data_IF_034640658050
#
_entry.id   IF_034640658050
#
_cell.length_a   1.000
_cell.length_b   1.000
_cell.length_c   1.000
_cell.angle_alpha   90.00
_cell.angle_beta   90.00
_cell.angle_gamma   90.00
#
_symmetry.space_group_name_H-M   'P 1'
#
loop_
_entity.id
_entity.type
_entity.pdbx_description
1 polymer ?
#
# COMPACT_ATOMS: atom_id res chain seq x y z
N UNK A 1 71.80 -22.65 29.59
CA UNK A 1 71.32 -24.02 29.21
C UNK A 1 70.37 -23.64 27.69
N UNK A 2 71.16 -23.88 26.93
CA UNK A 2 70.64 -24.03 25.52
C UNK A 2 70.02 -25.44 25.48
N UNK A 3 69.01 -25.89 24.41
CA UNK A 3 68.28 -26.69 24.03
C UNK A 3 67.73 -26.28 22.86
N UNK A 4 67.73 -25.82 21.70
CA UNK A 4 67.73 -27.07 20.68
C UNK A 4 65.98 -27.82 20.23
N UNK A 5 65.68 -27.84 19.18
CA UNK A 5 65.86 -27.72 18.02
C UNK A 5 64.32 -27.46 16.96
N UNK A 6 65.15 -27.11 15.49
CA UNK A 6 65.49 -28.13 14.52
C UNK A 6 64.05 -28.63 13.87
N UNK A 7 63.40 -28.77 12.66
CA UNK A 7 64.21 -28.25 11.63
C UNK A 7 62.88 -28.44 10.11
N UNK A 8 63.34 -27.83 9.09
CA UNK A 8 62.89 -28.11 7.36
C UNK A 8 61.78 -27.69 7.70
N UNK A 9 61.14 -27.46 6.36
CA UNK A 9 62.18 -27.80 4.55
C UNK A 9 60.92 -27.38 4.22
N UNK A 10 61.38 -26.25 2.79
CA UNK A 10 59.83 -25.59 2.10
C UNK A 10 59.85 -26.75 1.09
N UNK A 11 59.52 -26.26 -0.52
CA UNK A 11 59.47 -24.89 -1.33
C UNK A 11 58.01 -24.85 -2.22
N UNK A 12 57.59 -23.87 -2.81
CA UNK A 12 56.99 -23.93 -4.58
C UNK A 12 55.41 -23.68 -4.07
N UNK A 13 54.96 -22.68 -4.69
CA UNK A 13 55.52 -21.99 -5.75
C UNK A 13 54.32 -21.11 -6.48
N UNK A 14 54.43 -19.75 -7.38
CA UNK A 14 53.81 -19.21 -8.03
C UNK A 14 52.35 -18.64 -7.81
N UNK A 15 51.59 -17.34 -8.26
CA UNK A 15 52.28 -16.50 -9.55
C UNK A 15 50.78 -15.98 -9.31
N UNK A 16 50.82 -14.99 -10.21
CA UNK A 16 49.72 -13.69 -10.90
C UNK A 16 49.23 -13.08 -9.56
N UNK A 17 49.46 -11.56 -9.65
CA UNK A 17 48.40 -10.84 -11.02
C UNK A 17 47.46 -10.22 -9.94
N UNK A 18 46.88 -9.09 -9.73
CA UNK A 18 46.42 -8.05 -10.62
C UNK A 18 45.12 -7.51 -10.69
N UNK A 19 44.54 -6.97 -10.27
CA UNK A 19 43.24 -6.38 -10.63
C UNK A 19 42.39 -5.41 -9.64
N UNK A 20 42.54 -3.96 -9.92
CA UNK A 20 41.80 -3.22 -9.54
C UNK A 20 40.61 -3.64 -8.83
N UNK A 21 39.76 -2.04 -8.89
CA UNK A 21 38.37 -2.06 -8.20
C UNK A 21 37.42 -2.85 -8.94
N UNK A 22 36.33 -3.18 -8.04
CA UNK A 22 35.48 -4.03 -8.39
C UNK A 22 34.15 -2.81 -9.13
N UNK A 23 34.07 -2.87 -10.01
CA UNK A 23 33.37 -1.65 -10.95
C UNK A 23 31.99 -2.22 -10.75
N UNK A 24 31.16 -1.10 -10.89
CA UNK A 24 29.38 -1.44 -10.44
C UNK A 24 28.94 -2.54 -11.61
N UNK A 25 28.84 -3.58 -11.57
CA UNK A 25 28.19 -4.56 -12.39
C UNK A 25 27.16 -5.59 -11.34
N UNK A 26 26.72 -5.21 -10.19
CA UNK A 26 25.67 -6.14 -8.91
C UNK A 26 24.38 -5.67 -8.69
N UNK A 27 23.97 -4.50 -10.28
CA UNK A 27 22.94 -3.77 -10.57
C UNK A 27 22.06 -4.61 -11.76
N UNK A 28 21.82 -5.62 -11.95
CA UNK A 28 20.54 -6.15 -12.84
C UNK A 28 19.84 -7.44 -12.69
N UNK A 29 19.00 -7.34 -12.19
CA UNK A 29 17.57 -8.50 -12.72
C UNK A 29 17.28 -8.83 -11.22
N UNK A 30 16.02 -8.15 -10.83
CA UNK A 30 15.08 -8.63 -10.28
C UNK A 30 13.43 -8.12 -11.01
N UNK A 31 13.51 -8.10 -12.32
CA UNK A 31 12.54 -7.91 -12.75
C UNK A 31 11.18 -9.26 -12.89
N UNK A 32 11.26 -9.36 -11.59
CA UNK A 32 10.50 -10.69 -11.51
C UNK A 32 8.68 -10.47 -11.28
N UNK A 33 8.38 -9.73 -12.25
CA UNK A 33 6.41 -9.70 -12.20
C UNK A 33 6.38 -11.14 -11.23
N UNK A 34 5.76 -10.70 -9.72
CA UNK A 34 5.02 -11.75 -9.34
C UNK A 34 3.84 -12.54 -9.79
N UNK A 35 3.33 -13.63 -9.91
CA UNK A 35 2.04 -14.00 -10.36
C UNK A 35 1.08 -13.41 -9.36
N UNK A 36 -0.10 -12.40 -9.85
CA UNK A 36 -1.22 -12.03 -8.99
C UNK A 36 -1.60 -13.08 -8.14
N UNK A 37 -1.20 -13.66 -6.90
CA UNK A 37 -1.77 -14.72 -6.13
C UNK A 37 -2.01 -14.25 -4.70
N UNK A 38 -1.38 -13.06 -3.91
CA UNK A 38 -1.12 -12.55 -2.95
C UNK A 38 -0.83 -10.86 -2.96
N UNK A 39 -1.93 -9.96 -2.46
CA UNK A 39 -1.68 -8.25 -2.49
C UNK A 39 -0.35 -8.62 -1.66
N UNK A 40 0.16 -7.54 -1.58
CA UNK A 40 1.50 -7.26 -0.79
C UNK A 40 0.93 -7.53 0.85
N UNK A 41 1.59 -8.18 1.61
CA UNK A 41 1.80 -8.72 2.79
C UNK A 41 1.20 -7.86 3.84
N UNK A 42 0.84 -6.47 3.78
CA UNK A 42 -0.05 -5.65 4.18
C UNK A 42 -1.18 -5.08 3.61
N UNK A 43 -1.45 -5.74 2.75
CA UNK A 43 -2.43 -5.33 1.86
C UNK A 43 -3.53 -5.93 3.05
N UNK A 44 -4.71 -5.25 2.72
CA UNK A 44 -6.75 -5.62 3.06
C UNK A 44 -7.21 -5.60 1.76
N UNK A 45 -8.04 -6.52 1.26
CA UNK A 45 -8.68 -6.66 0.11
C UNK A 45 -10.12 -7.16 0.64
N UNK A 46 -11.14 -6.42 -0.12
CA UNK A 46 -12.78 -6.70 -0.01
C UNK A 46 -12.85 -8.17 -0.78
N UNK A 47 -14.29 -8.66 -1.22
CA UNK A 47 -15.24 -9.15 -1.78
C UNK A 47 -15.21 -8.86 -3.33
N UNK A 48 -15.04 -9.08 -3.94
CA UNK A 48 -15.54 -9.36 -5.36
C UNK A 48 -17.09 -9.51 -5.76
N UNK A 49 -18.37 -8.77 -5.59
CA UNK A 49 -19.32 -8.95 -6.48
C UNK A 49 -19.90 -7.80 -6.93
N UNK A 50 -20.39 -8.52 -8.35
CA UNK A 50 -20.25 -8.07 -10.08
C UNK A 50 -21.85 -7.26 -10.13
N UNK A 51 -22.95 -7.10 -9.25
CA UNK A 51 -24.52 -7.23 -9.56
C UNK A 51 -24.80 -5.99 -9.04
N UNK A 52 -24.05 -4.54 -8.78
CA UNK A 52 -24.88 -3.57 -8.41
C UNK A 52 -22.99 -2.44 -8.54
N UNK A 53 -23.94 -1.30 -9.60
CA UNK A 53 -22.58 0.07 -9.57
C UNK A 53 -23.09 1.15 -8.82
N UNK A 54 -22.30 1.84 -8.50
CA UNK A 54 -22.16 2.97 -7.55
C UNK A 54 -21.32 3.84 -8.24
N UNK A 55 -21.62 5.09 -7.55
CA UNK A 55 -20.54 6.28 -7.85
C UNK A 55 -19.72 6.39 -7.06
N UNK A 56 -19.31 5.77 -6.08
CA UNK A 56 -18.74 5.82 -4.87
C UNK A 56 -18.70 4.98 -3.67
N UNK A 57 -17.88 4.36 -2.77
CA UNK A 57 -17.85 3.43 -1.64
C UNK A 57 -17.00 4.60 -0.40
N UNK A 58 -17.96 4.34 0.61
CA UNK A 58 -17.26 4.37 1.96
C UNK A 58 -16.49 3.21 3.11
N UNK A 59 -15.48 3.47 3.32
CA UNK A 59 -15.09 2.57 4.09
C UNK A 59 -13.81 3.22 5.64
N UNK A 60 -13.98 2.57 6.45
CA UNK A 60 -13.30 3.49 7.55
C UNK A 60 -12.19 2.48 7.80
N UNK A 61 -10.65 2.23 8.00
CA UNK A 61 -9.69 2.26 8.32
C UNK A 61 -9.03 2.28 10.48
N UNK A 62 -9.47 1.41 10.80
CA UNK A 62 -9.16 1.76 12.26
C UNK A 62 -8.14 0.92 12.83
N UNK A 63 -7.15 1.43 13.55
CA UNK A 63 -5.79 1.10 14.53
C UNK A 63 -6.53 0.13 15.46
N UNK A 64 -5.49 -1.12 15.94
CA UNK A 64 -6.34 -1.71 17.22
C UNK A 64 -6.52 -1.00 18.58
N UNK A 65 -7.29 -1.13 19.18
CA UNK A 65 -7.60 -0.76 20.97
C UNK A 65 -7.06 -1.41 21.80
N UNK A 66 -5.86 -1.56 22.07
CA UNK A 66 -5.35 -2.61 22.90
C UNK A 66 -5.36 -1.53 24.61
N UNK A 67 -6.24 -2.22 25.28
CA UNK A 67 -6.35 -0.99 26.82
C UNK A 67 -5.41 -2.30 27.90
N UNK A 68 -4.96 -3.37 27.32
CA UNK A 68 -4.43 -4.23 28.77
C UNK A 68 -2.69 -4.41 27.79
N UNK A 69 -2.32 -3.77 27.03
CA UNK A 69 -0.95 -3.76 26.35
C UNK A 69 -0.75 -2.59 25.65
N UNK A 70 0.17 -1.74 26.04
CA UNK A 70 0.81 -0.10 25.56
C UNK A 70 1.72 -0.66 24.53
N UNK A 71 2.16 -1.43 24.20
CA UNK A 71 3.56 -1.52 23.67
C UNK A 71 2.76 -1.99 21.78
N UNK A 72 1.62 -2.09 21.87
CA UNK A 72 0.79 -1.88 20.35
C UNK A 72 -0.03 -1.05 19.95
N UNK A 73 1.07 0.18 20.47
CA UNK A 73 -0.04 1.51 19.66
C UNK A 73 1.23 2.43 18.90
N UNK A 74 0.68 1.52 17.80
CA UNK A 74 1.34 1.98 16.58
C UNK A 74 0.75 2.83 15.37
N UNK A 75 0.99 3.67 14.81
CA UNK A 75 -0.36 4.34 13.53
C UNK A 75 0.51 3.36 12.13
N UNK A 76 -0.89 3.35 11.68
CA UNK A 76 -0.45 3.03 10.05
C UNK A 76 -0.68 3.84 9.08
N UNK A 77 0.00 3.69 8.30
CA UNK A 77 -0.04 4.51 6.98
C UNK A 77 -0.66 3.59 5.91
N UNK A 78 -1.97 4.28 5.21
CA UNK A 78 -2.40 4.01 4.35
C UNK A 78 -1.32 4.33 3.25
N UNK A 79 -1.02 3.72 2.09
CA UNK A 79 -0.07 4.22 1.06
C UNK A 79 -0.16 4.06 -0.34
N UNK A 80 -1.38 3.35 -0.18
CA UNK A 80 -1.92 2.92 -1.84
C UNK A 80 -3.18 2.63 -1.68
N UNK A 81 -4.12 2.68 -2.97
CA UNK A 81 -5.49 2.27 -2.90
C UNK A 81 -5.84 1.47 -4.43
N UNK A 82 -6.51 0.37 -4.40
CA UNK A 82 -7.21 -0.17 -5.60
C UNK A 82 -8.60 0.02 -5.49
N UNK A 83 -9.61 0.47 -6.55
CA UNK A 83 -10.96 0.17 -6.64
C UNK A 83 -10.87 -0.75 -7.63
N UNK A 84 -12.12 -1.06 -7.28
CA UNK A 84 -12.66 -2.39 -8.62
C UNK A 84 -13.72 -1.27 -9.67
N UNK A 85 -13.53 -2.01 -10.93
CA UNK A 85 -14.51 -1.40 -12.12
C UNK A 85 -14.45 -2.27 -12.96
N UNK A 86 -15.66 -3.01 -13.56
CA UNK A 86 -15.72 -3.90 -14.83
C UNK A 86 -14.85 -3.38 -16.44
N UNK A 87 -15.05 -1.80 -16.29
CA UNK A 87 -14.63 -1.18 -17.50
C UNK A 87 -13.10 -1.76 -17.91
N UNK A 88 -13.08 -1.61 -19.30
CA UNK A 88 -11.05 -1.41 -19.77
C UNK A 88 -10.59 0.19 -19.88
N UNK A 89 -11.77 1.31 -19.77
CA UNK A 89 -11.48 1.95 -20.57
C UNK A 89 -10.87 3.35 -19.64
N UNK A 90 -10.82 4.46 -19.84
CA UNK A 90 -10.30 5.83 -18.60
C UNK A 90 -11.35 6.04 -17.88
N UNK A 91 -10.90 6.25 -16.55
CA UNK A 91 -11.99 6.68 -15.38
C UNK A 91 -11.41 7.61 -14.99
N UNK A 92 -12.01 8.73 -14.23
CA UNK A 92 -11.50 9.45 -13.32
C UNK A 92 -12.13 9.40 -12.65
N UNK A 93 -11.19 9.68 -11.50
CA UNK A 93 -11.51 9.24 -9.98
C UNK A 93 -10.80 10.18 -8.86
N UNK A 94 -11.43 10.21 -7.90
CA UNK A 94 -11.09 11.15 -6.39
C UNK A 94 -11.17 9.88 -5.05
N UNK A 95 -10.19 10.06 -4.73
CA UNK A 95 -9.77 9.38 -3.60
C UNK A 95 -9.83 10.61 -1.83
N UNK A 96 -11.27 10.73 -0.94
CA UNK A 96 -11.21 11.88 0.28
C UNK A 96 -11.04 10.72 1.47
N UNK A 97 -10.23 11.57 2.78
CA UNK A 97 -10.18 10.64 3.66
C UNK A 97 -10.86 11.93 4.65
N UNK A 98 -11.35 11.03 6.03
CA UNK A 98 -11.92 12.21 7.38
C UNK A 98 -11.44 11.75 8.21
N UNK A 99 -11.08 12.07 9.17
CA UNK A 99 -10.86 11.93 11.23
C UNK A 99 -11.99 11.06 10.95
N UNK A 100 -12.09 10.29 11.73
CA UNK A 100 -13.05 9.45 12.67
C UNK A 100 -13.98 8.36 11.47
N UNK A 101 -15.00 8.09 12.39
CA UNK A 101 -15.85 7.34 11.09
C UNK A 101 -16.83 7.63 10.72
N UNK A 102 -17.36 8.01 9.41
CA UNK A 102 -17.90 8.56 8.14
C UNK A 102 -19.38 9.02 9.09
N UNK A 103 -20.29 8.12 9.82
CA UNK A 103 -21.56 8.43 10.27
C UNK A 103 -21.16 8.76 11.72
N UNK A 104 -20.29 9.40 12.26
CA UNK A 104 -20.14 10.31 13.65
C UNK A 104 -20.41 11.31 13.67
N UNK A 105 -20.83 12.10 12.80
CA UNK A 105 -21.75 13.32 12.56
C UNK A 105 -22.70 13.55 12.35
N UNK A 106 -23.74 12.02 12.02
CA UNK A 106 -25.05 11.80 11.58
C UNK A 106 -26.14 11.61 12.53
N UNK A 107 -26.55 13.20 12.85
CA UNK A 107 -27.61 13.17 14.04
C UNK A 107 -29.21 12.90 13.45
N UNK A 108 -29.21 11.71 12.62
CA UNK A 108 -30.45 11.44 12.56
C UNK A 108 -31.59 12.14 11.33
N UNK A 109 -31.14 13.33 11.35
CA UNK A 109 -32.19 14.02 10.64
C UNK A 109 -31.95 14.69 9.21
N UNK A 110 -30.83 14.03 8.50
CA UNK A 110 -30.38 14.68 6.95
C UNK A 110 -29.83 13.63 6.36
N UNK A 111 -29.70 13.62 5.16
CA UNK A 111 -28.72 12.86 4.13
C UNK A 111 -27.57 12.61 4.89
N UNK A 112 -26.74 11.65 4.09
CA UNK A 112 -25.97 11.08 5.20
C UNK A 112 -24.49 11.98 4.83
N UNK A 113 -23.52 11.90 5.46
CA UNK A 113 -22.26 13.01 6.02
C UNK A 113 -21.34 13.35 4.43
N UNK A 114 -21.78 12.69 2.87
CA UNK A 114 -21.05 12.77 2.07
C UNK A 114 -21.15 13.98 1.22
N UNK A 115 -22.47 15.33 1.80
CA UNK A 115 -22.68 16.49 1.58
C UNK A 115 -22.09 17.45 2.23
N UNK A 116 -21.02 17.37 3.07
CA UNK A 116 -20.32 18.21 3.04
C UNK A 116 -18.27 17.41 2.62
N UNK A 117 -18.13 18.30 2.23
CA UNK A 117 -17.14 17.37 1.20
C UNK A 117 -15.71 18.62 2.02
N UNK A 118 -16.15 19.77 2.39
CA UNK A 118 -15.37 20.65 3.28
C UNK A 118 -14.64 19.47 4.68
N UNK A 119 -15.41 18.92 5.18
CA UNK A 119 -14.52 18.12 6.44
C UNK A 119 -13.90 16.85 5.48
N UNK A 120 -13.39 16.90 4.53
CA UNK A 120 -12.84 15.79 4.25
C UNK A 120 -11.31 16.16 2.81
N UNK A 121 -10.23 15.67 3.17
CA UNK A 121 -9.55 16.35 2.41
C UNK A 121 -9.22 14.92 1.29
N UNK A 122 -8.75 16.00 0.25
CA UNK A 122 -8.69 14.70 -1.06
C UNK A 122 -6.70 14.38 -1.15
N UNK A 123 -7.03 13.51 -1.54
CA UNK A 123 -5.56 12.28 -1.05
C UNK A 123 -5.05 11.92 -2.15
N UNK A 124 -5.97 11.53 -3.28
CA UNK A 124 -5.67 11.24 -4.48
C UNK A 124 -6.77 11.64 -5.36
N UNK A 125 -6.24 11.96 -6.79
CA UNK A 125 -7.62 12.46 -7.94
C UNK A 125 -6.44 11.96 -9.59
N UNK A 126 -7.39 12.05 -10.28
CA UNK A 126 -6.67 11.72 -11.40
C UNK A 126 -7.49 10.72 -12.67
N UNK A 127 -7.15 10.44 -13.39
CA UNK A 127 -7.55 9.02 -14.46
C UNK A 127 -6.66 8.13 -14.44
N UNK A 128 -7.54 7.25 -14.87
CA UNK A 128 -6.35 5.94 -15.01
C UNK A 128 -7.58 5.08 -15.48
N UNK A 129 -7.15 3.78 -16.52
CA UNK A 129 -7.52 2.54 -17.39
C UNK A 129 -7.66 1.48 -16.04
N UNK A 130 -9.17 1.53 -16.28
CA UNK A 130 -9.92 0.09 -15.63
C UNK A 130 -9.58 -1.09 -16.23
N UNK A 131 -9.09 -2.14 -14.62
CA UNK A 131 -8.15 -3.26 -15.08
C UNK A 131 -9.53 -4.17 -15.39
N UNK A 132 -10.58 -4.00 -15.29
CA UNK A 132 -12.01 -4.67 -15.85
C UNK A 132 -11.88 -6.20 -14.79
N UNK A 133 -13.10 -6.72 -15.13
CA UNK A 133 -13.74 -7.54 -14.18
C UNK A 133 -12.75 -8.19 -13.48
N UNK A 134 -13.03 -8.50 -12.19
CA UNK A 134 -12.29 -9.87 -11.36
C UNK A 134 -10.85 -8.89 -11.18
N UNK A 135 -9.96 -7.52 -11.33
CA UNK A 135 -9.24 -7.06 -11.11
C UNK A 135 -9.03 -5.46 -10.23
N UNK A 136 -8.87 -5.45 -9.51
CA UNK A 136 -8.40 -3.99 -8.94
C UNK A 136 -7.77 -3.21 -9.71
N UNK A 137 -8.20 -1.74 -9.69
CA UNK A 137 -7.72 -0.87 -10.83
C UNK A 137 -7.01 -0.41 -9.84
N UNK A 138 -5.45 -0.15 -9.96
CA UNK A 138 -4.29 0.27 -8.80
C UNK A 138 -4.61 2.12 -9.58
N UNK A 139 -4.69 2.85 -7.93
CA UNK A 139 -4.53 4.41 -7.97
C UNK A 139 -2.83 4.18 -8.09
N UNK A 140 -2.37 5.17 -9.32
CA UNK A 140 -1.04 5.19 -9.26
C UNK A 140 -0.49 5.73 -7.58
N UNK A 141 0.77 5.28 -7.66
CA UNK A 141 1.10 5.57 -6.33
C UNK A 141 2.10 7.13 -6.08
N UNK A 142 2.17 7.62 -7.39
CA UNK A 142 2.59 9.56 -7.64
C UNK A 142 1.09 10.19 -7.44
N UNK A 143 0.47 9.59 -7.50
CA UNK A 143 -0.95 10.39 -7.42
C UNK A 143 -1.59 10.09 -5.70
N UNK A 144 -1.22 9.15 -4.93
CA UNK A 144 -1.60 8.96 -3.78
C UNK A 144 -0.72 9.94 -2.48
N UNK A 145 -1.32 10.13 -2.01
CA UNK A 145 -0.89 11.00 -0.86
C UNK A 145 -0.98 10.45 0.06
N UNK A 146 0.31 9.99 1.11
CA UNK A 146 -0.19 8.62 2.23
C UNK A 146 -1.06 9.18 3.63
N UNK A 147 -1.99 8.37 4.11
CA UNK A 147 -3.12 8.84 4.75
C UNK A 147 -2.27 8.30 6.55
N UNK A 148 -2.55 8.93 7.43
CA UNK A 148 -1.84 8.19 8.42
C UNK A 148 -3.12 8.12 9.71
N UNK A 149 -3.38 6.77 10.00
CA UNK A 149 -4.40 6.54 10.66
C UNK A 149 -3.62 6.10 12.49
N UNK A 150 -4.21 6.98 13.31
CA UNK A 150 -3.59 7.02 14.32
C UNK A 150 -3.62 5.60 15.26
N UNK A 151 -2.23 5.79 16.36
CA UNK A 151 -2.88 4.40 17.15
C UNK A 151 -3.80 4.56 18.34
N UNK A 152 -3.94 3.46 18.91
CA UNK A 152 -5.06 3.35 20.15
C UNK A 152 -6.51 4.15 19.85
N UNK A 153 -6.76 2.99 18.54
CA UNK A 153 -8.16 2.55 18.56
C UNK A 153 -8.92 3.59 17.16
N UNK A 154 -8.17 4.53 17.07
CA UNK A 154 -8.51 5.71 16.39
C UNK A 154 -8.68 5.59 14.71
N UNK A 155 -9.82 6.00 14.04
CA UNK A 155 -9.87 5.91 12.61
C UNK A 155 -10.03 6.60 12.23
N UNK A 156 -9.64 6.19 10.74
CA UNK A 156 -9.91 7.26 9.44
C UNK A 156 -10.88 6.46 8.80
N UNK A 157 -11.61 7.56 7.96
CA UNK A 157 -13.04 6.96 6.56
C UNK A 157 -12.82 7.56 5.74
N UNK A 158 -12.55 6.52 3.92
CA UNK A 158 -11.95 6.86 3.00
C UNK A 158 -13.18 6.98 2.18
N UNK A 159 -13.16 7.75 1.16
CA UNK A 159 -14.28 7.93 -0.14
C UNK A 159 -13.82 7.51 -1.23
N UNK A 160 -13.97 6.36 -2.40
CA UNK A 160 -13.12 6.17 -2.99
C UNK A 160 -14.43 6.89 -4.06
N UNK A 161 -14.36 7.82 -4.96
CA UNK A 161 -15.52 8.13 -6.57
C UNK A 161 -14.79 8.27 -7.54
N UNK A 162 -16.08 7.44 -8.51
CA UNK A 162 -15.51 7.66 -9.92
C UNK A 162 -16.48 8.77 -10.73
N UNK A 163 -16.06 9.20 -11.59
CA UNK A 163 -17.33 10.52 -11.95
C UNK A 163 -18.53 9.71 -12.74
N UNK A 164 -18.07 8.61 -13.00
CA UNK A 164 -19.12 7.77 -13.65
C UNK A 164 -20.02 6.37 -11.94
N UNK A 165 -20.78 5.73 -12.51
CA UNK A 165 -21.60 4.76 -11.62
C UNK A 165 -20.52 3.27 -11.88
N UNK A 166 -19.77 2.95 -12.07
CA UNK A 166 -18.77 2.18 -12.24
C UNK A 166 -17.95 1.65 -11.62
N UNK A 167 -17.51 2.58 -10.07
CA UNK A 167 -17.73 1.65 -8.86
C UNK A 167 -18.14 0.57 -8.89
N UNK A 168 -17.84 -0.64 -8.78
CA UNK A 168 -18.52 -2.12 -8.28
C UNK A 168 -18.55 -2.60 -7.18
N UNK A 169 -19.36 -2.64 -6.18
CA UNK A 169 -19.31 -2.78 -4.50
C UNK A 169 -19.50 -4.47 -4.28
N UNK A 170 -19.03 -4.85 -2.80
CA UNK A 170 -19.71 -5.94 -2.39
C UNK A 170 -19.66 -5.76 -0.79
#
# INVERSE_FOLDING_TARGET
MNSEGGGGGGPQGGGGGGGGPSSPQDRQKDTAVRPWGSGCPSSVTTTFDDSNGSYGNVFHVRTPRNEFNFDYQKDVWITGLEFYTDLRTQVSYEVWTKAGVYYADYTGAGELPLGDLSKWALVANGTTVGAGRGRGTPIPEEDFSPVKVPAGGRATSVYVTLSTDDIRYA
#
